data_IF_045057430607
#
_entry.id   IF_045057430607
#
_cell.length_a   1.000
_cell.length_b   1.000
_cell.length_c   1.000
_cell.angle_alpha   90.00
_cell.angle_beta   90.00
_cell.angle_gamma   90.00
#
_symmetry.space_group_name_H-M   'P 1'
#
loop_
_entity.id
_entity.type
_entity.pdbx_description
1 polymer ?
#
# COMPACT_ATOMS: atom_id res chain seq x y z
N UNK A 1 10.85 -4.05 -5.95
CA UNK A 1 9.59 -3.52 -6.71
C UNK A 1 8.59 -4.31 -7.02
N UNK A 2 8.37 -4.91 -5.62
CA UNK A 2 6.64 -5.84 -5.63
C UNK A 2 5.85 -5.04 -4.17
N UNK A 3 7.08 -4.59 -3.60
CA UNK A 3 6.26 -3.61 -2.20
C UNK A 3 6.14 -2.07 -3.22
N UNK A 4 6.77 -1.41 -4.26
CA UNK A 4 6.62 -0.12 -4.72
C UNK A 4 4.98 -0.42 -5.79
N UNK A 5 4.77 -1.68 -6.02
CA UNK A 5 3.54 -2.52 -7.17
C UNK A 5 2.62 -2.16 -6.56
N UNK A 6 2.62 -3.12 -5.17
CA UNK A 6 1.95 -3.32 -3.98
C UNK A 6 1.02 -2.18 -3.69
N UNK A 7 1.75 -0.68 -3.45
CA UNK A 7 1.50 0.50 -2.92
C UNK A 7 0.78 1.26 -3.60
N UNK A 8 1.38 1.47 -5.04
CA UNK A 8 0.73 1.87 -6.30
C UNK A 8 -0.69 1.19 -6.39
N UNK A 9 -1.10 0.12 -6.39
CA UNK A 9 -2.09 -0.90 -6.70
C UNK A 9 -3.32 -0.26 -5.35
N UNK A 10 -2.96 -0.19 -3.92
CA UNK A 10 -3.07 0.22 -3.22
C UNK A 10 -3.47 1.88 -3.17
N UNK A 11 -3.14 2.38 -3.49
CA UNK A 11 -3.44 3.80 -4.18
C UNK A 11 -4.77 3.94 -4.97
N UNK A 12 -4.22 3.20 -6.44
CA UNK A 12 -5.47 3.07 -7.66
C UNK A 12 -6.71 2.86 -7.00
N UNK A 13 -6.91 1.48 -5.83
CA UNK A 13 -8.37 1.01 -4.87
C UNK A 13 -8.88 2.74 -4.67
N UNK A 14 -8.20 2.90 -3.84
CA UNK A 14 -8.29 4.68 -3.18
C UNK A 14 -8.95 5.77 -4.00
N UNK A 15 -8.04 6.03 -5.19
CA UNK A 15 -8.48 7.00 -6.35
C UNK A 15 -9.28 6.69 -7.45
N UNK A 16 -9.29 5.47 -7.68
CA UNK A 16 -10.04 5.28 -8.80
C UNK A 16 -11.11 4.44 -8.56
N UNK A 17 -11.41 3.75 -7.69
CA UNK A 17 -12.69 3.08 -7.38
C UNK A 17 -13.27 3.85 -6.03
N UNK A 18 -12.23 4.46 -5.42
CA UNK A 18 -12.99 4.72 -4.39
C UNK A 18 -13.15 3.92 -3.19
N UNK A 19 -12.18 2.74 -2.84
CA UNK A 19 -12.55 1.98 -1.80
C UNK A 19 -10.76 2.45 -1.12
N UNK A 20 -11.41 2.11 0.32
CA UNK A 20 -10.47 2.65 1.52
C UNK A 20 -10.07 1.30 2.07
N UNK A 21 -8.17 0.39 1.65
CA UNK A 21 -8.26 -0.46 2.38
C UNK A 21 -8.26 -0.65 3.82
N UNK A 22 -8.86 -1.49 4.56
CA UNK A 22 -8.65 -1.32 6.18
C UNK A 22 -7.65 -2.41 6.48
N UNK A 23 -7.68 -3.45 5.87
CA UNK A 23 -6.27 -4.48 6.38
C UNK A 23 -5.54 -4.93 5.00
N UNK A 24 -4.92 -5.29 4.84
CA UNK A 24 -3.80 -6.06 3.61
C UNK A 24 -3.39 -7.25 4.28
N UNK A 25 -3.58 -8.51 3.44
CA UNK A 25 -2.54 -9.58 3.84
C UNK A 25 -1.94 -10.07 2.47
N UNK A 26 -0.97 -10.43 2.66
CA UNK A 26 0.09 -11.24 1.29
C UNK A 26 -0.09 -12.32 2.02
N UNK A 27 -1.05 -13.13 0.75
CA UNK A 27 -1.52 -14.39 0.82
C UNK A 27 0.26 -15.64 0.29
N UNK A 28 0.61 -14.90 -1.04
CA UNK A 28 1.98 -15.64 -1.24
C UNK A 28 2.89 -14.65 -2.05
N UNK A 29 3.91 -14.80 -1.80
CA UNK A 29 4.94 -14.58 -2.84
C UNK A 29 5.57 -15.37 -4.13
N UNK A 30 5.05 -15.05 -5.22
CA UNK A 30 5.42 -16.15 -6.49
C UNK A 30 6.00 -15.11 -7.22
N UNK A 31 7.73 -15.96 -7.30
CA UNK A 31 8.56 -15.52 -7.80
C UNK A 31 9.26 -13.67 -7.39
N UNK A 32 9.19 -12.91 -8.48
CA UNK A 32 9.16 -11.59 -7.51
C UNK A 32 7.70 -10.69 -7.84
N UNK A 33 6.70 -11.49 -7.48
CA UNK A 33 5.40 -10.83 -7.08
C UNK A 33 4.62 -11.07 -6.15
N UNK A 34 4.03 -10.75 -5.69
CA UNK A 34 3.49 -10.69 -4.44
C UNK A 34 1.74 -10.86 -5.01
N UNK A 35 0.79 -11.43 -3.78
CA UNK A 35 -0.68 -12.03 -3.82
C UNK A 35 -0.81 -11.86 -3.14
N UNK A 36 -1.97 -10.42 -3.04
CA UNK A 36 -2.06 -9.75 -1.65
C UNK A 36 -3.47 -9.81 -2.12
N UNK A 37 -4.03 -10.02 -1.10
CA UNK A 37 -5.62 -9.69 -0.82
C UNK A 37 -5.87 -8.55 0.11
N UNK A 38 -6.39 -7.41 -0.22
CA UNK A 38 -6.87 -6.06 0.76
C UNK A 38 -8.48 -6.54 1.02
N UNK A 39 -8.73 -6.23 2.00
CA UNK A 39 -10.27 -6.02 2.90
C UNK A 39 -10.83 -4.34 2.34
N UNK A 40 -11.22 -4.37 1.75
CA UNK A 40 -11.83 -2.97 1.72
C UNK A 40 -13.03 -2.25 1.71
N UNK A 41 -13.46 -1.14 2.31
CA UNK A 41 -14.20 -0.57 2.70
C UNK A 41 -14.94 0.66 1.63
N UNK A 42 -16.13 0.77 1.39
CA UNK A 42 -16.22 1.76 0.43
C UNK A 42 -15.64 3.17 1.12
N UNK A 43 -15.37 4.28 0.31
CA UNK A 43 -14.62 5.94 0.73
C UNK A 43 -16.08 6.38 1.16
N UNK A 44 -16.34 6.86 2.27
CA UNK A 44 -17.12 7.46 3.11
C UNK A 44 -16.44 8.85 4.09
N UNK A 45 -16.68 10.20 3.53
CA UNK A 45 -15.97 10.80 3.44
C UNK A 45 -16.27 11.53 5.42
N UNK A 46 -17.66 11.07 5.89
CA UNK A 46 -17.70 11.06 7.53
C UNK A 46 -17.57 10.14 7.81
N UNK A 47 -17.40 8.63 8.07
CA UNK A 47 -16.77 8.07 8.81
C UNK A 47 -15.39 8.14 8.51
N UNK A 48 -14.59 8.32 7.62
CA UNK A 48 -12.93 8.19 7.38
C UNK A 48 -12.66 9.70 7.42
N UNK A 49 -12.12 9.97 8.34
CA UNK A 49 -10.85 11.33 8.16
C UNK A 49 -9.91 11.44 7.40
N UNK A 50 -10.07 12.18 6.22
CA UNK A 50 -9.36 12.64 5.42
C UNK A 50 -7.83 13.47 5.94
N UNK A 51 -6.87 12.60 6.41
CA UNK A 51 -5.62 13.32 7.13
C UNK A 51 -4.52 14.48 5.88
N UNK A 52 -4.68 13.31 5.02
CA UNK A 52 -3.72 13.71 3.96
C UNK A 52 -3.95 12.50 2.61
N UNK A 53 -4.15 12.87 1.46
CA UNK A 53 -4.35 12.93 0.20
C UNK A 53 -2.86 12.21 -0.48
N UNK A 54 -2.25 11.38 -0.29
CA UNK A 54 -1.26 10.34 -0.88
C UNK A 54 -1.19 10.81 -2.64
N UNK A 55 -0.28 11.16 -3.87
CA UNK A 55 -0.45 11.62 -4.94
C UNK A 55 -0.02 10.41 -5.94
N UNK A 56 1.55 9.55 -5.23
CA UNK A 56 2.08 9.03 -5.75
C UNK A 56 2.79 8.02 -4.90
N UNK A 57 3.24 6.95 -4.70
CA UNK A 57 4.30 5.74 -4.34
C UNK A 57 5.77 6.24 -4.89
N UNK A 58 6.41 6.43 -4.43
CA UNK A 58 7.89 6.72 -4.72
C UNK A 58 9.11 6.03 -4.99
N UNK A 59 9.80 5.36 -5.53
CA UNK A 59 11.24 4.83 -5.12
C UNK A 59 12.44 5.81 -4.21
N UNK A 60 11.71 6.72 -3.78
CA UNK A 60 12.68 8.14 -3.35
C UNK A 60 12.98 7.22 -2.29
N UNK A 61 14.10 6.66 -1.52
CA UNK A 61 14.43 6.72 0.19
C UNK A 61 13.88 5.23 0.33
N UNK A 62 13.38 4.39 -0.66
CA UNK A 62 13.20 3.10 -0.40
C UNK A 62 14.41 2.29 -0.02
N UNK A 63 14.25 1.90 1.23
CA UNK A 63 15.05 1.18 1.54
C UNK A 63 14.59 -0.68 2.37
N UNK A 64 14.60 -1.32 2.11
CA UNK A 64 14.31 -2.46 2.59
C UNK A 64 15.58 -3.21 3.24
N UNK A 65 15.22 -3.66 4.67
CA UNK A 65 16.35 -3.80 5.80
C UNK A 65 15.78 -5.38 6.23
N UNK A 66 16.73 -6.36 6.49
CA UNK A 66 16.27 -7.57 7.24
C UNK A 66 16.49 -7.62 8.67
N UNK A 67 15.48 -7.77 9.50
CA UNK A 67 15.25 -7.46 10.86
C UNK A 67 14.79 -8.94 11.78
N UNK A 68 14.97 -8.95 13.06
CA UNK A 68 14.84 -10.15 13.33
C UNK A 68 12.99 -10.72 12.94
N UNK A 69 12.47 -9.58 13.14
CA UNK A 69 11.04 -10.30 12.79
C UNK A 69 10.69 -10.50 11.69
N UNK A 70 11.69 -10.24 10.41
CA UNK A 70 11.62 -10.68 8.82
C UNK A 70 12.17 -9.01 8.32
N UNK A 71 10.98 -8.93 6.85
CA UNK A 71 11.65 -7.89 6.51
C UNK A 71 10.92 -6.13 6.64
N UNK A 72 11.51 -5.36 6.92
CA UNK A 72 11.32 -3.79 6.99
C UNK A 72 11.66 -2.77 5.69
N UNK A 73 10.17 -2.84 5.23
CA UNK A 73 10.49 -1.45 4.00
C UNK A 73 9.65 -0.33 4.54
N UNK A 74 11.04 1.14 4.30
CA UNK A 74 10.78 2.11 4.41
C UNK A 74 10.24 3.14 2.63
N UNK A 75 9.24 3.93 2.64
CA UNK A 75 9.21 4.71 1.90
C UNK A 75 8.76 5.86 1.85
N UNK A 76 9.40 6.82 0.78
CA UNK A 76 8.47 8.26 0.84
C UNK A 76 7.83 8.61 0.22
N UNK A 77 6.43 8.73 0.35
CA UNK A 77 5.38 9.15 -0.61
C UNK A 77 5.09 10.38 -1.13
N UNK A 78 5.09 10.63 -2.27
CA UNK A 78 4.22 11.65 -2.34
C UNK A 78 2.80 12.41 -1.95
N UNK A 79 2.78 13.70 -1.76
CA UNK A 79 1.65 14.59 -1.06
C UNK A 79 1.38 15.68 -1.95
#
# INVERSE_FOLDING_TARGET
MAIFLALSEALYLIDALELIPGAVKIQSAIGDGLDIQFDCDQLDLERHSHRMAFKAVTLHGLQVDETEDGLKATILMDI
#
